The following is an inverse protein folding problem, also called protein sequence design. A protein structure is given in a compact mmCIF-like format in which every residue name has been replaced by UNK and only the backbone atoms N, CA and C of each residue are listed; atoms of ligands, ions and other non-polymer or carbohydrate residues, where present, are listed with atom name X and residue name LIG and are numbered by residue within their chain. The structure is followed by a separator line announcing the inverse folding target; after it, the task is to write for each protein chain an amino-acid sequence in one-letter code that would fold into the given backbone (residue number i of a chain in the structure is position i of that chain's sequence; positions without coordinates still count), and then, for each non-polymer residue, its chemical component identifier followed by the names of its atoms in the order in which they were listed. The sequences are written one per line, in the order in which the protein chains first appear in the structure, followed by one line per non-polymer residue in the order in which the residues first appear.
data_IF_257185796329
#
_entry.id   IF_257185796329
#
_cell.length_a   1.000
_cell.length_b   1.000
_cell.length_c   1.000
_cell.angle_alpha   90.00
_cell.angle_beta   90.00
_cell.angle_gamma   90.00
#
_symmetry.space_group_name_H-M   'P 1'
#
loop_
_entity.id
_entity.type
_entity.pdbx_description
1 polymer ?
#
# COMPACT_ATOMS: atom_id res chain seq x y z
N UNK A 1 9.24 -31.56 -1.43
CA UNK A 1 8.28 -30.55 -0.74
C UNK A 1 8.88 -29.89 0.62
N UNK A 2 9.13 -30.56 1.60
CA UNK A 2 10.11 -29.99 3.14
C UNK A 2 11.31 -29.46 3.03
N UNK A 3 12.17 -29.79 1.69
CA UNK A 3 13.27 -28.69 1.18
C UNK A 3 13.04 -27.59 0.52
N UNK A 4 11.97 -27.35 0.46
CA UNK A 4 11.42 -25.83 0.22
C UNK A 4 11.31 -24.78 1.32
N UNK A 5 11.06 -25.59 2.16
CA UNK A 5 10.58 -24.81 3.56
C UNK A 5 12.11 -24.54 4.92
N UNK A 6 13.56 -25.45 4.23
CA UNK A 6 14.60 -25.17 4.59
C UNK A 6 15.21 -23.82 4.01
N UNK A 7 14.79 -22.67 2.44
CA UNK A 7 15.45 -21.70 2.14
C UNK A 7 14.85 -20.58 3.07
N UNK A 8 15.69 -19.82 3.17
CA UNK A 8 15.38 -18.78 4.58
C UNK A 8 13.97 -17.30 4.09
N UNK A 9 13.83 -17.18 2.62
CA UNK A 9 12.83 -16.60 2.00
C UNK A 9 11.85 -17.09 2.33
N UNK A 10 11.63 -18.75 2.25
CA UNK A 10 10.67 -19.05 2.06
C UNK A 10 9.79 -19.11 4.05
N UNK A 11 10.40 -19.42 4.62
CA UNK A 11 9.94 -19.22 5.77
C UNK A 11 9.35 -17.95 6.36
N UNK A 12 10.35 -16.93 5.78
CA UNK A 12 9.89 -15.53 5.81
C UNK A 12 8.82 -15.23 5.08
N UNK A 13 8.58 -15.64 4.30
CA UNK A 13 7.14 -15.46 3.19
C UNK A 13 6.11 -15.94 3.98
N UNK A 14 6.32 -17.33 4.74
CA UNK A 14 4.88 -18.13 5.58
C UNK A 14 5.15 -17.18 6.53
N UNK A 15 5.69 -16.81 7.47
CA UNK A 15 5.89 -16.02 8.71
C UNK A 15 4.54 -14.21 8.25
N UNK A 16 5.46 -14.24 7.47
CA UNK A 16 4.64 -12.82 6.79
C UNK A 16 3.00 -13.27 6.50
N UNK A 17 2.85 -14.11 5.38
CA UNK A 17 1.44 -14.76 5.04
C UNK A 17 0.65 -14.79 6.20
N UNK A 18 0.63 -15.80 7.59
CA UNK A 18 -0.05 -16.18 8.67
C UNK A 18 -0.14 -14.91 9.11
N UNK A 19 0.70 -14.06 9.44
CA UNK A 19 0.52 -12.42 10.41
C UNK A 19 -0.94 -11.71 8.93
N UNK A 20 -0.47 -12.09 8.41
CA UNK A 20 -1.78 -11.03 7.39
C UNK A 20 -2.76 -11.65 7.38
N UNK A 21 -2.33 -12.81 7.26
CA UNK A 21 -4.26 -13.55 7.09
C UNK A 21 -4.81 -13.52 8.50
N UNK A 22 -4.08 -13.54 9.60
CA UNK A 22 -4.70 -13.20 11.11
C UNK A 22 -5.47 -12.05 10.88
N UNK A 23 -4.44 -10.78 10.71
CA UNK A 23 -4.69 -9.42 10.84
C UNK A 23 -5.70 -9.19 10.09
N UNK A 24 -5.65 -9.38 8.99
CA UNK A 24 -6.20 -8.81 7.74
C UNK A 24 -7.63 -8.90 7.96
N UNK A 25 -8.28 -9.53 8.16
CA UNK A 25 -9.85 -10.14 8.35
C UNK A 25 -10.75 -8.93 9.31
N UNK A 26 -9.59 -9.06 10.13
CA UNK A 26 -9.67 -7.91 12.09
C UNK A 26 -9.97 -6.91 11.13
N UNK A 27 -9.13 -6.45 10.20
CA UNK A 27 -9.61 -4.78 9.77
C UNK A 27 -10.41 -4.85 8.83
N UNK A 28 -10.57 -6.02 8.06
CA UNK A 28 -11.63 -6.25 6.82
C UNK A 28 -12.96 -6.23 7.14
N UNK A 29 -12.84 -6.73 8.58
CA UNK A 29 -14.33 -6.91 9.08
C UNK A 29 -14.80 -5.61 9.68
N UNK A 30 -13.58 -4.72 10.38
CA UNK A 30 -13.79 -3.35 10.97
C UNK A 30 -14.25 -2.37 10.28
N UNK A 31 -13.77 -2.34 8.77
CA UNK A 31 -13.90 -1.46 7.45
C UNK A 31 -15.17 -1.54 7.09
N UNK A 32 -15.69 -2.84 6.51
CA UNK A 32 -16.98 -2.98 6.56
C UNK A 32 -18.26 -2.67 7.53
N UNK A 33 -17.88 -2.73 8.78
CA UNK A 33 -18.99 -2.54 9.75
C UNK A 33 -18.85 -0.87 10.02
N UNK A 34 -18.04 -0.36 9.45
CA UNK A 34 -17.97 1.33 9.37
C UNK A 34 -18.34 2.16 8.25
N UNK A 35 -18.55 0.70 6.84
CA UNK A 35 -19.06 1.20 5.41
C UNK A 35 -17.84 2.44 4.83
N UNK A 36 -16.46 1.40 5.33
CA UNK A 36 -15.06 1.87 4.48
C UNK A 36 -14.34 0.91 3.66
N UNK A 37 -15.62 0.08 3.51
CA UNK A 37 -14.86 -0.76 2.52
C UNK A 37 -13.85 -0.99 1.08
N UNK A 38 -13.92 0.55 0.26
CA UNK A 38 -13.12 1.26 -0.27
C UNK A 38 -12.15 2.41 0.02
N UNK A 39 -12.03 2.17 1.28
CA UNK A 39 -10.85 2.97 1.89
C UNK A 39 -9.59 1.97 1.68
N UNK A 40 -9.09 1.34 1.44
CA UNK A 40 -8.08 -0.05 1.75
C UNK A 40 -7.67 0.21 0.45
N UNK A 41 -8.38 0.02 -0.18
CA UNK A 41 -8.49 0.36 -1.96
C UNK A 41 -7.45 1.19 -2.59
N UNK A 42 -8.84 2.46 -2.17
CA UNK A 42 -8.27 3.65 -2.58
C UNK A 42 -7.03 3.88 -1.88
N UNK A 43 -6.24 3.84 -0.87
CA UNK A 43 -4.85 3.86 -0.18
C UNK A 43 -4.10 2.96 -1.06
N UNK A 44 -4.25 2.11 -1.14
CA UNK A 44 -3.43 1.19 -2.05
C UNK A 44 -3.07 2.14 -3.37
N UNK A 45 -3.90 2.15 -3.93
CA UNK A 45 -4.05 3.45 -5.40
C UNK A 45 -2.76 4.24 -5.25
N UNK A 46 -3.38 5.53 -3.95
CA UNK A 46 -2.81 6.58 -3.66
C UNK A 46 -1.31 6.00 -3.21
N UNK A 47 -0.80 4.61 -2.59
CA UNK A 47 0.24 4.75 -2.25
C UNK A 47 1.46 4.56 -3.51
N UNK A 48 0.95 4.00 -5.01
CA UNK A 48 1.70 4.31 -5.88
C UNK A 48 1.73 5.62 -6.16
N UNK A 49 1.21 6.70 -5.92
CA UNK A 49 1.29 8.26 -6.60
C UNK A 49 2.99 7.80 -5.17
N UNK A 50 2.68 8.17 -4.13
CA UNK A 50 3.93 8.08 -3.28
C UNK A 50 5.18 7.55 -3.49
N UNK A 51 5.35 5.87 -4.03
CA UNK A 51 6.27 5.64 -5.07
C UNK A 51 6.47 6.47 -6.12
N UNK A 52 5.88 7.13 -6.78
CA UNK A 52 6.50 7.40 -8.08
C UNK A 52 7.38 8.46 -7.59
N UNK A 53 6.65 9.57 -6.46
CA UNK A 53 7.06 10.85 -6.48
C UNK A 53 8.42 10.17 -5.28
N UNK A 54 8.67 9.10 -4.74
CA UNK A 54 9.86 8.88 -4.07
C UNK A 54 10.98 8.68 -5.14
N UNK A 55 10.58 8.01 -6.15
CA UNK A 55 11.43 7.72 -7.42
C UNK A 55 11.95 8.77 -8.29
N UNK A 56 10.92 9.86 -8.51
CA UNK A 56 11.06 11.22 -8.90
C UNK A 56 11.77 11.74 -7.71
N UNK A 57 12.14 12.17 -7.19
CA UNK A 57 12.97 12.66 -5.97
C UNK A 57 14.21 12.19 -5.41
N UNK A 58 14.27 10.88 -6.03
CA UNK A 58 15.72 10.27 -4.97
C UNK A 58 15.59 10.02 -3.83
N UNK A 59 14.39 10.17 -3.47
CA UNK A 59 14.16 9.42 -1.77
C UNK A 59 13.96 7.99 -1.36
N UNK A 60 14.17 7.56 -0.60
CA UNK A 60 13.46 5.94 -0.23
C UNK A 60 11.94 6.09 -0.56
N UNK A 61 11.82 5.01 -1.67
CA UNK A 61 9.86 5.53 -2.37
C UNK A 61 8.76 4.78 -0.38
N UNK A 62 9.61 3.81 0.42
CA UNK A 62 8.94 3.68 1.57
C UNK A 62 8.84 5.25 2.56
N UNK A 63 9.57 5.67 2.54
CA UNK A 63 9.16 6.90 3.77
C UNK A 63 8.46 7.81 2.72
N UNK A 64 8.22 7.90 1.46
CA UNK A 64 7.58 9.13 0.55
C UNK A 64 6.40 8.41 0.34
N UNK A 65 6.06 7.00 0.15
CA UNK A 65 4.49 6.65 0.35
C UNK A 65 4.17 6.53 2.08
N UNK A 66 4.85 6.36 2.65
CA UNK A 66 4.27 6.76 4.14
C UNK A 66 3.63 7.49 4.41
N UNK A 67 4.56 9.19 4.09
CA UNK A 67 4.02 10.35 4.00
C UNK A 67 2.57 10.09 3.13
N UNK A 68 2.43 10.17 2.05
CA UNK A 68 1.48 10.41 0.97
C UNK A 68 0.37 9.53 1.48
N UNK A 69 0.29 8.28 1.83
CA UNK A 69 -0.87 7.63 2.45
C UNK A 69 -1.42 8.14 3.94
N UNK A 70 0.02 8.63 4.16
CA UNK A 70 -0.98 9.66 5.95
C UNK A 70 -1.85 10.90 5.41
N UNK A 71 -0.75 11.37 4.28
CA UNK A 71 -1.91 12.80 4.23
C UNK A 71 -2.96 12.52 3.24
N UNK A 72 -2.92 11.37 2.46
CA UNK A 72 -4.48 11.08 2.01
C UNK A 72 -5.46 10.41 3.26
N UNK A 73 -5.21 9.52 4.04
CA UNK A 73 -5.98 9.11 4.88
C UNK A 73 -6.19 10.16 5.75
N UNK A 74 -5.79 10.96 5.88
CA UNK A 74 -6.47 12.43 6.52
C UNK A 74 -7.17 13.11 5.93
N UNK A 75 -7.03 13.65 4.56
CA UNK A 75 -7.41 14.04 3.48
C UNK A 75 -9.14 13.02 3.40
N UNK A 76 -8.98 12.12 3.71
CA UNK A 76 -10.48 11.09 3.45
C UNK A 76 -10.86 10.82 4.50
N UNK A 77 -10.64 11.33 6.09
CA UNK A 77 -11.20 11.20 6.91
C UNK A 77 -11.97 13.04 7.03
N UNK A 78 -10.95 13.67 6.76
CA UNK A 78 -11.91 15.32 6.43
C UNK A 78 -13.15 15.04 5.18
N UNK A 79 -12.42 14.83 4.29
CA UNK A 79 -13.79 14.45 3.18
C UNK A 79 -15.17 13.48 3.62
N UNK A 80 -14.69 12.92 4.73
CA UNK A 80 -15.69 11.91 5.02
C UNK A 80 -16.60 12.41 6.34
N UNK A 81 -15.89 13.45 6.91
CA UNK A 81 -16.83 14.66 7.83
C UNK A 81 -17.96 15.42 7.24
N UNK A 82 -17.40 15.83 6.17
CA UNK A 82 -17.92 16.84 5.22
C UNK A 82 -18.99 16.37 4.32
N UNK A 83 -18.92 15.50 3.87
CA UNK A 83 -19.66 14.36 2.31
C UNK A 83 -19.89 12.86 3.20
N UNK A 84 -20.61 13.05 4.01
CA UNK A 84 -21.13 11.40 5.05
C UNK A 84 -22.00 11.04 4.07
N UNK A 85 -22.86 11.46 3.27
CA UNK A 85 -23.77 10.79 2.08
C UNK A 85 -23.11 10.63 0.61
N UNK A 86 -22.34 11.25 0.57
CA UNK A 86 -21.33 10.89 -0.77
C UNK A 86 -19.59 10.48 -0.50
N UNK A 87 -19.79 9.76 0.25
CA UNK A 87 -18.51 8.82 0.70
C UNK A 87 -17.64 8.03 -0.56
N UNK A 88 -18.79 7.40 -1.14
CA UNK A 88 -17.89 6.38 -1.83
C UNK A 88 -17.65 7.29 -3.00
N UNK A 89 -18.46 8.11 -3.99
CA UNK A 89 -17.90 9.09 -5.07
C UNK A 89 -16.58 9.72 -4.57
N UNK A 90 -16.59 10.05 -3.70
CA UNK A 90 -15.10 10.65 -2.70
C UNK A 90 -13.88 9.75 -3.09
N UNK A 91 -13.92 8.75 -2.31
CA UNK A 91 -12.50 7.48 -2.59
C UNK A 91 -13.02 7.37 -3.68
N UNK A 92 -13.74 7.24 -4.87
CA UNK A 92 -13.51 6.74 -6.20
C UNK A 92 -12.61 7.74 -6.84
N UNK A 93 -12.90 8.95 -6.22
CA UNK A 93 -12.22 10.52 -7.25
C UNK A 93 -10.46 10.47 -6.68
N UNK A 94 -10.23 10.17 -5.75
CA UNK A 94 -9.73 9.61 -4.98
C UNK A 94 -8.27 8.81 -5.45
N UNK A 95 -9.20 7.64 -5.85
CA UNK A 95 -8.29 6.43 -6.05
C UNK A 95 -8.02 6.47 -7.64
N UNK A 96 -8.75 7.12 -8.47
CA UNK A 96 -8.53 7.58 -9.85
C UNK A 96 -7.02 8.54 -10.04
N UNK A 97 -7.46 9.53 -9.20
CA UNK A 97 -6.53 10.86 -8.88
C UNK A 97 -5.20 9.71 -8.56
N UNK A 98 -5.31 9.60 -7.57
CA UNK A 98 -4.18 8.34 -6.86
C UNK A 98 -3.04 8.16 -8.52
N UNK A 99 -4.48 7.19 -9.11
CA UNK A 99 -3.22 6.41 -10.22
C UNK A 99 -3.19 7.46 -11.48
N UNK A 100 -3.84 8.40 -11.30
CA UNK A 100 -3.26 9.15 -12.70
C UNK A 100 -2.26 9.85 -12.34
N UNK A 101 -2.24 10.44 -11.01
CA UNK A 101 -0.63 11.33 -10.51
C UNK A 101 0.60 10.08 -11.00
N UNK A 102 0.13 9.09 -10.00
CA UNK A 102 1.38 8.21 -10.17
C UNK A 102 1.75 8.11 -11.35
N UNK A 103 1.13 7.12 -12.59
CA UNK A 103 1.25 7.38 -14.18
C UNK A 103 1.83 8.59 -14.65
N UNK A 104 1.26 9.80 -14.37
CA UNK A 104 1.83 10.92 -15.15
C UNK A 104 3.75 11.25 -14.35
N UNK A 105 3.45 11.22 -13.24
CA UNK A 105 4.89 11.22 -12.22
C UNK A 105 5.88 10.20 -12.77
N UNK A 106 5.31 9.35 -12.65
CA UNK A 106 6.23 7.88 -13.81
C UNK A 106 6.99 8.12 -14.55
N UNK A 107 5.61 8.40 -15.56
CA UNK A 107 6.52 8.76 -16.99
C UNK A 107 7.25 10.68 -17.30
N UNK A 108 7.53 11.34 -16.30
CA UNK A 108 8.12 12.51 -16.21
C UNK A 108 9.71 11.65 -16.01
N UNK A 109 9.66 10.46 -14.85
CA UNK A 109 10.74 9.62 -14.41
C UNK A 109 11.53 8.77 -15.37
N UNK A 110 10.89 9.05 -16.63
CA UNK A 110 11.42 7.57 -17.58
C UNK A 110 12.34 8.10 -18.76
N UNK A 111 13.18 9.30 -18.41
CA UNK A 111 13.98 9.72 -19.06
C UNK A 111 15.47 9.24 -18.67
N UNK A 112 15.50 8.27 -17.65
CA UNK A 112 16.73 7.53 -17.11
C UNK A 112 16.83 6.10 -16.55
N UNK A 113 15.43 5.63 -16.34
CA UNK A 113 15.17 4.03 -15.72
C UNK A 113 13.90 3.53 -16.14
N UNK A 114 13.75 2.52 -16.64
CA UNK A 114 12.68 1.67 -17.19
C UNK A 114 12.65 1.01 -15.88
N UNK A 115 11.87 1.80 -14.68
CA UNK A 115 11.58 1.10 -13.48
C UNK A 115 10.27 0.28 -13.35
N UNK A 116 9.87 -0.90 -13.35
CA UNK A 116 9.09 -1.77 -12.92
C UNK A 116 8.23 -2.08 -12.42
N UNK A 117 6.69 -1.59 -12.41
CA UNK A 117 5.98 -1.20 -11.19
C UNK A 117 5.39 -2.18 -10.43
N UNK A 118 5.95 -3.74 -11.09
CA UNK A 118 5.26 -4.94 -10.88
C UNK A 118 6.00 -5.28 -9.20
N UNK A 119 7.02 -5.03 -8.99
CA UNK A 119 7.42 -5.41 -7.50
C UNK A 119 6.23 -4.12 -6.50
N UNK A 120 5.73 -3.50 -6.69
CA UNK A 120 5.05 -2.33 -6.35
C UNK A 120 3.84 -2.36 -6.09
N UNK A 121 3.26 -3.35 -7.00
CA UNK A 121 1.76 -3.50 -7.44
C UNK A 121 1.99 -4.65 -6.77
N UNK A 122 2.49 -6.09 -7.01
CA UNK A 122 2.05 -7.21 -6.84
C UNK A 122 2.77 -8.08 -5.41
N UNK A 123 3.85 -6.58 -5.05
CA UNK A 123 4.86 -6.85 -4.05
C UNK A 123 5.87 -8.30 -4.78
N UNK A 124 6.57 -8.86 -3.90
CA UNK A 124 7.69 -9.58 -3.82
C UNK A 124 7.91 -10.54 -2.28
N UNK A 125 7.79 -11.34 -2.69
CA UNK A 125 7.46 -12.66 -2.01
C UNK A 125 9.21 -13.17 -1.49
N UNK A 126 10.12 -13.09 -2.46
CA UNK A 126 11.34 -13.37 -2.49
C UNK A 126 12.18 -11.99 -1.49
N UNK A 127 11.53 -11.05 -1.65
CA UNK A 127 12.94 -10.09 -1.00
C UNK A 127 12.10 -9.46 0.21
N UNK A 128 11.30 -10.42 1.04
CA UNK A 128 10.91 -9.77 2.16
C UNK A 128 12.06 -10.10 3.04
N UNK A 129 12.33 -9.37 4.21
CA UNK A 129 13.03 -9.32 5.27
C UNK A 129 12.62 -9.72 6.27
N UNK A 130 13.56 -9.93 7.24
CA UNK A 130 12.82 -10.82 8.86
C UNK A 130 12.79 -9.52 9.34
N UNK A 131 13.48 -8.27 9.17
CA UNK A 131 13.15 -6.55 9.54
C UNK A 131 11.80 -6.34 9.05
N UNK A 132 11.27 -6.84 8.07
CA UNK A 132 9.61 -6.20 7.55
C UNK A 132 9.12 -7.59 8.23
N UNK A 133 9.08 -8.57 8.22
CA UNK A 133 8.35 -9.02 9.28
C UNK A 133 7.92 -8.90 10.44
N UNK A 134 9.01 -8.61 11.39
CA UNK A 134 9.16 -7.82 12.27
C UNK A 134 8.08 -6.78 12.72
N UNK A 135 8.25 -5.28 11.35
CA UNK A 135 7.86 -4.72 11.32
C UNK A 135 6.41 -4.76 11.35
N UNK A 136 5.93 -5.91 10.47
CA UNK A 136 4.59 -6.52 10.25
C UNK A 136 3.41 -6.37 11.62
N UNK A 137 4.35 -7.59 12.80
CA UNK A 137 3.73 -7.79 14.00
C UNK A 137 3.52 -6.97 14.40
N UNK A 138 4.35 -5.56 14.80
CA UNK A 138 4.73 -4.44 15.54
C UNK A 138 3.50 -3.89 15.66
N UNK A 139 3.29 -3.00 14.24
CA UNK A 139 2.31 -2.51 13.22
C UNK A 139 0.50 -2.96 13.41
N UNK A 140 0.77 -4.55 13.70
CA UNK A 140 -0.47 -5.11 13.54
C UNK A 140 -1.32 -5.44 15.40
N UNK A 141 -0.02 -4.98 16.12
CA UNK A 141 -0.69 -5.25 17.84
C UNK A 141 -0.92 -3.71 18.16
#
# INVERSE_FOLDING_TARGET
MLELLSYGFMRNALLAATAISIFSPLLGVFLVLRRQSLMSDTLSHVSLAGVAFGVLLGLSPTVTTLIVVVLASVFLEYLRVIYKNYMEIATAILMSAGLAIALFVLNLSTGATTISLDPYLFGSIITISMAQVFMLFVMAA
#
